data_IF_493772288389
#
_entry.id   IF_493772288389
#
_cell.length_a   1.000
_cell.length_b   1.000
_cell.length_c   1.000
_cell.angle_alpha   90.00
_cell.angle_beta   90.00
_cell.angle_gamma   90.00
#
_symmetry.space_group_name_H-M   'P 1'
#
loop_
_entity.id
_entity.type
_entity.pdbx_description
1 polymer ?
#
# COMPACT_ATOMS: atom_id res chain seq x y z
N UNK A 1 28.51 16.15 0.03
CA UNK A 1 27.25 16.37 -1.09
C UNK A 1 26.16 15.84 -0.55
N UNK A 2 24.98 16.17 0.10
CA UNK A 2 23.76 15.48 1.33
C UNK A 2 23.27 14.52 -0.43
N UNK A 3 23.52 13.56 -0.51
CA UNK A 3 22.47 12.84 -1.31
C UNK A 3 21.25 12.41 -0.42
N UNK A 4 20.15 13.53 -0.94
CA UNK A 4 18.91 13.19 -0.18
C UNK A 4 18.27 12.02 -0.60
N UNK A 5 18.75 10.51 -0.15
CA UNK A 5 18.04 9.56 -0.79
C UNK A 5 16.75 9.65 -1.14
N UNK A 6 15.91 9.24 -2.05
CA UNK A 6 14.71 9.33 -2.20
C UNK A 6 14.52 8.03 -1.92
N UNK A 7 13.41 7.98 -0.97
CA UNK A 7 13.08 6.56 -0.39
C UNK A 7 12.50 5.80 -1.73
N UNK A 8 12.48 4.40 -1.61
CA UNK A 8 11.74 3.81 -2.37
C UNK A 8 10.27 4.06 -2.01
N UNK A 9 9.04 4.30 -3.57
CA UNK A 9 7.76 4.01 -2.92
C UNK A 9 7.81 2.67 -2.77
N UNK A 10 6.50 2.30 -1.78
CA UNK A 10 5.72 1.09 -1.70
C UNK A 10 4.11 1.40 -1.13
N UNK A 11 3.38 0.61 -1.59
CA UNK A 11 2.10 0.84 -1.96
C UNK A 11 1.64 -0.42 -1.04
N UNK A 12 0.44 0.09 -0.19
CA UNK A 12 0.00 -0.60 0.84
C UNK A 12 -1.29 -0.67 0.69
N UNK A 13 -2.36 -1.88 0.19
CA UNK A 13 -3.53 -2.05 -0.14
C UNK A 13 -3.69 -3.11 1.13
N UNK A 14 -4.93 -2.07 1.95
CA UNK A 14 -5.02 -2.44 3.24
C UNK A 14 -6.90 -1.42 3.69
N UNK A 15 -7.88 -2.39 3.73
CA UNK A 15 -9.37 -1.35 4.37
C UNK A 15 -9.12 -0.97 5.65
N UNK A 16 -8.29 -1.88 6.59
CA UNK A 16 -8.06 -1.03 8.40
C UNK A 16 -7.51 0.25 8.44
N UNK A 17 -7.70 1.19 8.66
CA UNK A 17 -6.92 2.34 8.80
C UNK A 17 -6.23 2.05 10.28
N UNK A 18 -6.05 1.62 11.11
CA UNK A 18 -5.89 0.87 12.45
C UNK A 18 -4.53 0.19 11.68
N UNK A 19 -4.54 -1.20 10.82
CA UNK A 19 -3.92 -1.59 10.18
C UNK A 19 -2.47 -0.81 9.78
N UNK A 20 -2.82 0.09 8.53
CA UNK A 20 -2.28 0.55 7.59
C UNK A 20 -1.04 2.04 8.32
N UNK A 21 -1.90 2.22 9.86
CA UNK A 21 -0.79 3.18 10.61
C UNK A 21 0.24 2.58 10.91
N UNK A 22 0.20 0.89 12.03
CA UNK A 22 1.01 0.06 11.98
C UNK A 22 2.35 -0.27 10.94
N UNK A 23 1.63 -0.06 9.98
CA UNK A 23 2.40 -0.91 8.67
C UNK A 23 3.43 0.76 8.20
N UNK A 24 3.02 1.48 8.21
CA UNK A 24 3.42 2.78 7.83
C UNK A 24 4.67 3.25 8.95
N UNK A 25 4.45 2.66 10.24
CA UNK A 25 5.34 2.78 10.82
C UNK A 25 6.47 1.77 10.77
N UNK A 26 6.09 0.77 10.63
CA UNK A 26 6.75 -0.49 10.40
C UNK A 26 8.35 -0.49 8.65
N UNK A 27 7.69 0.12 8.04
CA UNK A 27 8.13 0.51 6.79
C UNK A 27 8.85 1.73 6.93
N UNK A 28 9.70 2.44 7.86
CA UNK A 28 10.22 3.78 8.01
C UNK A 28 11.31 4.11 6.81
N UNK A 29 11.86 3.06 6.06
CA UNK A 29 12.65 3.61 5.13
C UNK A 29 11.98 3.58 3.79
N UNK A 30 10.57 3.74 3.45
CA UNK A 30 9.68 4.00 2.14
C UNK A 30 9.38 5.03 1.98
N UNK A 31 8.54 5.90 0.87
CA UNK A 31 8.01 6.67 0.75
C UNK A 31 6.59 5.65 0.59
N UNK A 32 5.68 5.31 1.93
CA UNK A 32 4.00 5.35 1.47
C UNK A 32 3.57 5.18 0.93
N UNK A 33 2.48 4.97 0.16
CA UNK A 33 1.30 5.47 -0.18
C UNK A 33 0.43 4.42 0.16
N UNK A 34 -0.65 4.32 0.48
CA UNK A 34 -2.10 3.64 0.74
C UNK A 34 -3.41 3.85 -0.16
N UNK A 35 -3.89 2.38 -0.14
CA UNK A 35 -5.08 2.09 -0.30
C UNK A 35 -6.04 1.76 0.47
N UNK A 36 -7.80 1.78 0.32
CA UNK A 36 -8.47 0.93 0.91
C UNK A 36 -9.42 0.42 0.38
N UNK A 37 -9.31 0.56 -1.20
CA UNK A 37 -9.89 -0.16 -2.39
C UNK A 37 -9.05 -0.80 -3.22
N UNK A 38 -9.77 -1.65 -4.32
CA UNK A 38 -9.08 -2.26 -5.45
C UNK A 38 -8.84 -0.84 -6.52
N UNK A 39 -10.01 0.12 -6.37
CA UNK A 39 -10.32 0.98 -7.50
C UNK A 39 -8.72 2.40 -7.06
N UNK A 40 -8.74 2.73 -5.91
CA UNK A 40 -7.82 3.49 -5.19
C UNK A 40 -6.69 2.97 -5.78
N UNK A 41 -6.23 1.48 -5.23
CA UNK A 41 -4.69 1.05 -5.13
C UNK A 41 -4.45 1.01 -7.06
N UNK A 42 -5.68 0.90 -7.96
CA UNK A 42 -5.03 0.69 -9.27
C UNK A 42 -5.05 2.08 -9.94
N UNK A 43 -5.82 3.20 -9.12
CA UNK A 43 -5.30 4.75 -9.40
C UNK A 43 -3.88 4.96 -8.87
N UNK A 44 -3.18 4.87 -7.59
CA UNK A 44 -2.16 5.02 -7.01
C UNK A 44 -0.89 3.89 -7.69
N UNK A 45 -1.34 3.09 -7.90
CA UNK A 45 -0.34 1.80 -8.98
C UNK A 45 -0.15 3.02 -10.16
N UNK A 46 -1.50 3.29 -10.57
CA UNK A 46 -0.79 4.28 -11.90
C UNK A 46 -0.01 5.39 -12.25
N UNK A 47 -0.20 6.33 -10.55
CA UNK A 47 0.17 7.33 -10.77
C UNK A 47 1.53 7.51 -9.84
N UNK A 48 2.19 6.18 -9.49
CA UNK A 48 3.08 6.32 -8.31
C UNK A 48 3.88 5.56 -8.88
N UNK A 49 3.04 4.76 -9.67
CA UNK A 49 4.57 3.19 -10.44
C UNK A 49 5.15 2.92 -9.30
N UNK A 50 5.49 2.23 -8.21
CA UNK A 50 5.93 1.73 -6.64
C UNK A 50 6.29 0.54 -7.05
N UNK A 51 7.43 0.08 -7.08
CA UNK A 51 8.46 -0.99 -7.58
C UNK A 51 7.72 -2.28 -6.89
N UNK A 52 7.41 -2.27 -5.30
CA UNK A 52 6.62 -3.37 -4.62
C UNK A 52 5.05 -2.61 -3.88
N UNK A 53 4.66 -3.92 -3.74
CA UNK A 53 3.11 -3.78 -2.90
C UNK A 53 3.02 -4.51 -2.33
N UNK A 54 2.04 -4.44 -1.31
CA UNK A 54 1.71 -5.01 0.03
C UNK A 54 -0.13 -5.35 -0.40
N UNK A 55 -0.68 -6.29 -0.46
CA UNK A 55 -1.98 -6.77 -0.72
C UNK A 55 -2.68 -7.90 0.81
N UNK A 56 -3.66 -7.27 1.35
CA UNK A 56 -4.41 -7.38 1.72
C UNK A 56 -5.46 -8.35 0.91
N UNK A 57 -5.69 -10.05 1.33
CA UNK A 57 -6.18 -10.82 0.29
C UNK A 57 -7.77 -10.78 0.91
N UNK A 58 -8.18 -10.36 2.40
CA UNK A 58 -9.29 -10.05 2.50
C UNK A 58 -9.96 -8.61 2.87
N UNK A 59 -9.52 -8.03 1.51
CA UNK A 59 -10.12 -7.17 0.71
C UNK A 59 -11.61 -7.48 0.72
N UNK A 60 -13.68 -5.82 0.88
CA UNK A 60 -13.99 -6.43 0.16
C UNK A 60 -14.74 -6.36 -0.80
N UNK A 61 -15.46 -7.62 -2.30
CA UNK A 61 -16.37 -8.03 -0.97
C UNK A 61 -16.20 -9.66 -0.33
N UNK A 62 -14.49 -9.73 -0.41
CA UNK A 62 -14.80 -11.82 0.24
C UNK A 62 -13.60 -11.41 1.29
N UNK A 63 -13.89 -10.88 2.18
CA UNK A 63 -13.51 -10.43 3.65
C UNK A 63 -12.65 -11.56 3.86
N UNK A 64 -13.02 -13.26 3.66
CA UNK A 64 -12.43 -14.26 4.41
C UNK A 64 -12.02 -15.07 3.27
N UNK A 65 -11.98 -14.17 1.88
CA UNK A 65 -11.29 -15.24 0.47
C UNK A 65 -10.18 -14.78 0.31
N UNK A 66 -9.86 -15.08 -1.36
CA UNK A 66 -8.86 -14.73 -2.28
C UNK A 66 -8.96 -14.38 -3.42
N UNK A 67 -10.43 -14.32 -3.94
CA UNK A 67 -10.84 -14.61 -5.14
C UNK A 67 -10.88 -13.42 -5.61
N UNK A 68 -11.18 -12.38 -5.30
CA UNK A 68 -11.17 -10.71 -5.45
C UNK A 68 -11.31 -9.88 -4.68
N UNK A 69 -10.44 -8.82 -4.36
CA UNK A 69 -10.26 -7.63 -3.32
C UNK A 69 -9.78 -6.81 -4.76
#
# INVERSE_FOLDING_TARGET
MNDARTLPKLLIVEDDAGLQRQLRWAYDGYEIFTASTREEALTVLRAEEPPVVTLDLGLPPDPDGTREG
#
